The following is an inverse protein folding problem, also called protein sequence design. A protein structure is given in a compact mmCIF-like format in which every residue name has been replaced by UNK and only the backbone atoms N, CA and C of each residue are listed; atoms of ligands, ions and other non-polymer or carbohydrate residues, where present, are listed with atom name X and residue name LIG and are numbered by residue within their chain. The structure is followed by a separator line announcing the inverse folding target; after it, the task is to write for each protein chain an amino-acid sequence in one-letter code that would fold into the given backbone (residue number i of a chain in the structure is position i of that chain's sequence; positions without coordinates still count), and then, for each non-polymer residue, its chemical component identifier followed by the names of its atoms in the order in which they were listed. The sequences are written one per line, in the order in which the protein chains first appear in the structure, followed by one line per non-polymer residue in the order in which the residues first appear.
data_IF_614682780279
#
_entry.id   IF_614682780279
#
_cell.length_a   1.000
_cell.length_b   1.000
_cell.length_c   1.000
_cell.angle_alpha   90.00
_cell.angle_beta   90.00
_cell.angle_gamma   90.00
#
_symmetry.space_group_name_H-M   'P 1'
#
loop_
_entity.id
_entity.type
_entity.pdbx_description
1 polymer ?
#
# COMPACT_ATOMS: atom_id res chain seq x y z
N UNK A 1 -21.57 13.19 11.86
CA UNK A 1 -19.95 12.04 12.37
C UNK A 1 -21.06 11.01 11.89
N UNK A 2 -20.30 10.03 10.87
CA UNK A 2 -20.65 8.68 10.68
C UNK A 2 -19.65 7.78 11.01
N UNK A 3 -20.11 6.52 11.65
CA UNK A 3 -19.35 5.61 12.12
C UNK A 3 -18.52 4.44 10.74
N UNK A 4 -17.60 4.46 10.82
CA UNK A 4 -16.58 3.33 9.46
C UNK A 4 -15.42 2.81 10.56
N UNK A 5 -15.61 1.73 9.76
CA UNK A 5 -14.54 0.62 10.25
C UNK A 5 -13.75 0.33 8.70
N UNK A 6 -12.29 -0.04 9.34
CA UNK A 6 -11.35 -1.25 7.76
C UNK A 6 -11.71 -2.52 8.14
N UNK A 7 -11.93 -2.98 7.03
CA UNK A 7 -12.16 -4.63 6.88
C UNK A 7 -11.11 -5.13 5.43
N UNK A 8 -10.49 -6.41 5.82
CA UNK A 8 -9.95 -6.92 5.10
C UNK A 8 -10.61 -6.86 3.88
N UNK A 9 -9.66 -7.14 2.56
CA UNK A 9 -10.34 -6.98 1.24
C UNK A 9 -10.72 -8.66 0.90
N UNK A 10 -12.34 -9.00 0.65
CA UNK A 10 -12.39 -10.05 0.19
C UNK A 10 -11.21 -10.93 -0.31
N UNK A 11 -11.06 -11.73 -0.55
CA UNK A 11 -10.61 -13.17 -1.04
C UNK A 11 -11.70 -14.22 -1.86
N UNK A 12 -11.21 -14.35 -3.03
CA UNK A 12 -11.49 -14.93 -4.10
C UNK A 12 -10.99 -16.57 -3.25
N UNK A 13 -11.99 -17.13 -2.97
CA UNK A 13 -11.18 -18.52 -2.62
C UNK A 13 -11.08 -19.54 -4.12
N UNK A 14 -11.00 -19.45 -5.06
CA UNK A 14 -11.60 -19.47 -6.56
C UNK A 14 -9.78 -19.44 -7.18
N UNK A 15 -8.98 -18.64 -6.87
CA UNK A 15 -7.59 -18.22 -6.96
C UNK A 15 -6.70 -18.10 -5.92
N UNK A 16 -7.12 -18.57 -4.64
CA UNK A 16 -6.24 -19.12 -3.62
C UNK A 16 -5.88 -18.08 -2.48
N UNK A 17 -5.00 -17.81 -1.95
CA UNK A 17 -4.90 -17.09 -0.94
C UNK A 17 -4.46 -15.62 -1.19
N UNK A 18 -5.47 -14.66 -0.88
CA UNK A 18 -5.10 -13.01 -1.58
C UNK A 18 -3.41 -12.42 -0.44
N UNK A 19 -2.36 -12.42 -1.68
CA UNK A 19 -1.47 -11.40 -1.09
C UNK A 19 -2.21 -10.34 -1.11
N UNK A 20 -1.81 -9.13 -0.07
CA UNK A 20 -2.03 -7.72 -0.62
C UNK A 20 -0.46 -7.29 -1.26
N UNK A 21 -1.03 -6.26 -2.34
CA UNK A 21 0.66 -5.69 -2.57
C UNK A 21 0.60 -4.65 -1.81
N UNK A 22 1.84 -4.49 -1.18
CA UNK A 22 2.92 -4.20 -0.77
C UNK A 22 3.72 -2.79 -1.16
N UNK A 23 3.24 -1.72 -1.13
CA UNK A 23 3.82 -0.68 -1.83
C UNK A 23 5.18 -0.17 -0.42
N UNK A 24 6.21 0.13 -0.80
CA UNK A 24 6.74 1.28 0.15
C UNK A 24 7.29 2.42 0.09
N UNK A 25 7.59 3.83 0.65
CA UNK A 25 7.92 4.47 0.69
C UNK A 25 9.54 4.39 0.97
N UNK A 26 10.97 5.05 0.24
CA UNK A 26 12.51 4.43 0.86
C UNK A 26 12.41 6.34 0.77
N UNK A 27 13.58 6.11 1.55
CA UNK A 27 14.54 7.06 2.31
C UNK A 27 16.01 7.06 0.95
N UNK A 28 16.44 7.63 0.53
CA UNK A 28 17.67 7.69 -0.06
C UNK A 28 18.93 9.14 0.17
N UNK A 29 19.95 8.68 0.48
CA UNK A 29 21.39 9.61 0.97
C UNK A 29 21.92 9.68 -0.96
N UNK A 30 21.71 11.15 -0.93
CA UNK A 30 22.65 11.65 -2.49
C UNK A 30 24.05 10.98 -2.24
N UNK A 31 24.65 10.44 -3.56
CA UNK A 31 26.13 10.51 -3.67
C UNK A 31 27.25 11.67 -3.62
N UNK A 32 26.21 12.69 -3.73
CA UNK A 32 27.19 13.83 -3.80
C UNK A 32 26.93 14.80 -2.15
N UNK A 33 26.38 14.36 -1.29
CA UNK A 33 25.90 14.53 0.10
C UNK A 33 27.22 14.94 0.70
N UNK A 34 27.29 15.59 1.56
CA UNK A 34 28.82 15.88 2.64
C UNK A 34 28.60 15.84 3.54
N UNK A 35 27.03 15.28 3.93
CA UNK A 35 26.28 14.87 5.38
C UNK A 35 25.98 13.27 5.47
N UNK A 36 26.26 12.47 4.75
CA UNK A 36 25.92 11.17 4.70
C UNK A 36 26.17 10.32 6.10
N UNK A 37 26.60 10.85 6.90
CA UNK A 37 26.86 10.12 8.26
C UNK A 37 25.26 10.92 9.17
N UNK A 38 25.21 11.83 8.83
CA UNK A 38 24.26 12.53 9.68
C UNK A 38 22.73 12.56 9.28
N UNK A 39 22.75 12.07 7.48
CA UNK A 39 21.53 11.53 6.84
C UNK A 39 20.99 9.79 7.10
N UNK A 40 22.35 9.24 7.61
CA UNK A 40 22.35 8.00 7.97
C UNK A 40 21.83 7.58 9.30
N UNK A 41 21.82 8.51 10.16
CA UNK A 41 21.02 8.58 11.05
C UNK A 41 19.95 9.44 11.76
N UNK A 42 19.50 9.98 10.83
CA UNK A 42 18.53 10.35 10.43
C UNK A 42 17.48 9.06 9.71
N UNK A 43 17.83 8.79 8.80
CA UNK A 43 17.13 7.24 8.12
C UNK A 43 16.96 6.44 9.47
N UNK A 44 17.79 5.93 10.34
CA UNK A 44 17.81 5.00 11.37
C UNK A 44 16.45 4.97 12.24
N UNK A 45 16.81 6.36 12.71
CA UNK A 45 15.80 7.23 13.92
C UNK A 45 14.47 7.10 13.28
N UNK A 46 14.26 7.63 12.20
CA UNK A 46 13.23 7.66 11.20
C UNK A 46 12.37 6.36 10.80
N UNK A 47 13.40 5.32 10.69
CA UNK A 47 13.09 3.67 10.47
C UNK A 47 12.90 2.82 11.76
N UNK A 48 13.42 3.25 12.60
CA UNK A 48 13.85 2.09 13.73
C UNK A 48 13.42 2.95 15.04
N UNK A 49 12.61 3.43 15.71
CA UNK A 49 12.34 4.76 16.52
C UNK A 49 11.17 4.48 16.91
N UNK A 50 10.77 3.75 17.98
CA UNK A 50 9.43 4.09 17.99
C UNK A 50 8.97 5.34 18.23
N UNK A 51 9.02 6.08 18.95
CA UNK A 51 8.64 7.97 18.63
C UNK A 51 8.26 8.31 16.97
N UNK A 52 8.78 8.26 15.97
CA UNK A 52 8.89 8.30 15.13
C UNK A 52 8.00 7.14 14.40
N UNK A 53 7.67 6.22 14.95
CA UNK A 53 6.80 5.14 14.35
C UNK A 53 5.52 5.77 14.49
N UNK A 54 5.23 5.72 16.03
CA UNK A 54 4.40 7.11 16.30
C UNK A 54 3.73 8.15 15.72
N UNK A 55 4.61 8.88 14.95
CA UNK A 55 3.91 10.02 14.00
C UNK A 55 3.88 9.03 12.80
N UNK A 56 4.49 8.45 12.52
CA UNK A 56 4.35 7.77 10.68
C UNK A 56 2.98 7.02 10.75
N UNK A 57 2.40 6.38 12.12
CA UNK A 57 1.33 5.83 12.23
C UNK A 57 -0.29 6.64 12.32
N UNK A 58 -0.32 8.21 12.22
CA UNK A 58 -0.99 9.01 11.92
C UNK A 58 -0.86 9.48 10.49
N UNK A 59 0.13 8.85 9.74
CA UNK A 59 -0.17 9.49 8.11
C UNK A 59 -0.33 7.61 7.03
N UNK A 60 -0.15 6.79 7.77
CA UNK A 60 -0.10 5.57 7.33
C UNK A 60 0.26 4.43 8.52
N UNK A 61 0.81 3.29 7.60
CA UNK A 61 1.33 2.22 8.39
C UNK A 61 2.79 2.29 8.68
N UNK A 62 3.32 2.02 9.92
CA UNK A 62 4.58 2.21 10.51
C UNK A 62 5.33 0.78 9.81
N UNK A 63 6.40 1.43 9.61
CA UNK A 63 6.83 -0.03 8.70
C UNK A 63 8.04 -1.40 9.93
N UNK A 64 8.15 -0.91 11.04
CA UNK A 64 8.32 -1.48 12.19
C UNK A 64 7.17 -2.81 12.58
N UNK A 65 7.42 -3.87 12.19
CA UNK A 65 6.52 -4.98 12.62
C UNK A 65 6.08 -5.18 14.03
N UNK A 66 7.24 -4.99 15.44
CA UNK A 66 7.18 -4.71 16.03
C UNK A 66 6.44 -3.91 16.90
N UNK A 67 6.23 -2.64 16.25
CA UNK A 67 5.34 -1.36 16.38
C UNK A 67 3.93 -1.73 16.03
N UNK A 68 3.55 -2.64 15.10
CA UNK A 68 2.20 -2.59 13.96
C UNK A 68 1.69 -3.39 14.99
N UNK A 69 2.49 -4.68 15.62
CA UNK A 69 1.95 -5.02 16.55
C UNK A 69 1.88 -4.86 18.14
N UNK A 70 2.20 -3.37 18.36
CA UNK A 70 2.06 -3.14 19.83
C UNK A 70 0.73 -2.81 20.42
N UNK A 71 0.80 -2.59 21.47
CA UNK A 71 -0.76 -2.00 22.62
C UNK A 71 -0.90 -0.73 22.02
N UNK A 72 0.50 -0.45 22.02
CA UNK A 72 0.46 1.83 21.46
C UNK A 72 0.16 1.91 20.32
N UNK A 73 0.07 0.80 19.11
CA UNK A 73 -0.19 0.99 17.59
C UNK A 73 -2.01 0.99 17.66
N UNK A 74 -2.46 -0.26 18.37
CA UNK A 74 -3.67 -0.95 18.46
C UNK A 74 -4.48 -0.34 19.23
N UNK A 75 -3.94 0.65 20.01
CA UNK A 75 -5.05 1.07 21.05
C UNK A 75 -4.66 2.73 21.01
N UNK A 76 -3.80 3.16 20.34
CA UNK A 76 -3.86 4.77 20.01
C UNK A 76 -4.46 5.09 18.54
N UNK A 77 -5.47 5.99 19.21
CA UNK A 77 -6.39 5.94 18.30
C UNK A 77 -6.62 8.09 18.48
N UNK A 78 -5.37 8.79 17.76
CA UNK A 78 -5.75 10.38 17.96
C UNK A 78 -6.39 10.66 16.73
N UNK A 79 -7.19 11.29 17.12
CA UNK A 79 -8.01 11.85 16.17
C UNK A 79 -8.77 11.80 14.81
N UNK A 80 -8.02 10.49 14.20
CA UNK A 80 -8.35 9.98 13.01
C UNK A 80 -10.11 9.16 13.06
N UNK A 81 -11.04 8.84 12.76
CA UNK A 81 -12.14 8.65 12.80
C UNK A 81 -12.25 6.98 12.51
N UNK A 82 -11.01 6.62 11.48
CA UNK A 82 -10.83 5.59 10.92
C UNK A 82 -9.67 4.77 11.63
N UNK A 83 -9.34 4.69 12.02
CA UNK A 83 -8.29 4.11 12.71
C UNK A 83 -9.28 3.54 13.95
N UNK A 84 -9.81 4.23 14.54
CA UNK A 84 -10.29 3.27 15.92
C UNK A 84 -11.18 2.17 15.98
N UNK A 85 -11.20 2.05 14.31
CA UNK A 85 -12.08 0.58 14.14
C UNK A 85 -11.60 -0.67 13.72
N UNK A 86 -10.60 -1.21 14.02
CA UNK A 86 -10.07 -2.23 13.25
C UNK A 86 -8.33 -2.22 12.80
N UNK A 87 -7.40 -1.56 13.67
CA UNK A 87 -6.24 -1.47 13.27
C UNK A 87 -5.56 -3.00 13.00
N UNK A 88 -6.18 -4.23 13.74
CA UNK A 88 -5.84 -5.60 13.59
C UNK A 88 -5.81 -5.64 12.09
N UNK A 89 -6.85 -5.73 11.71
CA UNK A 89 -6.92 -5.82 10.20
C UNK A 89 -5.88 -5.12 9.40
N UNK A 90 -5.11 -3.79 9.57
CA UNK A 90 -3.89 -3.45 8.91
C UNK A 90 -2.73 -4.20 9.29
N UNK A 91 -2.16 -5.11 11.06
CA UNK A 91 -1.60 -5.63 11.65
C UNK A 91 -1.76 -7.02 10.39
N UNK A 92 -2.78 -7.35 11.00
CA UNK A 92 -2.75 -9.22 9.33
C UNK A 92 -2.59 -9.19 7.96
N UNK A 93 -3.46 -7.33 7.37
CA UNK A 93 -2.40 -7.68 5.90
C UNK A 93 -1.19 -7.43 5.67
N UNK A 94 -0.44 -6.90 6.56
CA UNK A 94 1.00 -6.19 6.85
C UNK A 94 1.54 -7.75 6.40
N UNK A 95 1.00 -8.79 7.39
CA UNK A 95 1.84 -10.32 7.53
C UNK A 95 1.40 -11.08 6.34
N UNK A 96 0.97 -10.48 5.69
CA UNK A 96 -0.10 -11.40 3.88
C UNK A 96 0.31 -10.28 3.01
N UNK A 97 1.10 -9.54 3.37
CA UNK A 97 1.63 -7.91 2.10
C UNK A 97 2.92 -9.31 1.48
N UNK A 98 2.83 -8.68 0.07
CA UNK A 98 3.69 -9.20 -0.67
C UNK A 98 4.17 -8.13 -1.62
N UNK A 99 5.64 -8.17 -2.07
CA UNK A 99 5.86 -7.16 -3.04
C UNK A 99 5.36 -7.25 -4.61
N UNK A 100 5.23 -6.28 -4.87
CA UNK A 100 4.52 -6.42 -6.11
C UNK A 100 5.85 -6.56 -7.42
N UNK A 101 5.97 -7.56 -8.06
CA UNK A 101 6.96 -7.29 -8.84
C UNK A 101 7.24 -6.21 -10.01
N UNK A 102 7.76 -5.41 -10.12
CA UNK A 102 8.06 -4.15 -10.90
C UNK A 102 8.34 -4.77 -12.41
N UNK A 103 7.53 -5.37 -12.85
CA UNK A 103 7.52 -5.76 -14.68
C UNK A 103 8.12 -4.07 -14.83
N UNK A 104 9.12 -4.29 -16.43
CA UNK A 104 8.90 -2.89 -17.46
C UNK A 104 7.92 -2.77 -17.75
N UNK A 105 6.85 -3.51 -18.14
CA UNK A 105 5.32 -3.02 -19.13
C UNK A 105 4.73 -3.15 -18.06
N UNK A 106 4.69 -3.09 -17.00
CA UNK A 106 3.77 -2.46 -15.53
C UNK A 106 3.34 -1.10 -15.82
N UNK A 107 4.23 0.13 -16.00
CA UNK A 107 3.82 1.36 -16.78
C UNK A 107 2.88 1.45 -17.74
N UNK A 108 2.89 0.48 -18.64
CA UNK A 108 1.66 0.28 -20.12
C UNK A 108 0.43 -0.43 -19.62
N UNK A 109 0.56 -1.42 -18.93
CA UNK A 109 -0.67 -2.02 -18.47
C UNK A 109 -1.45 -1.27 -17.48
N UNK A 110 -0.87 -0.31 -16.45
CA UNK A 110 -1.29 0.84 -15.63
C UNK A 110 -2.10 1.84 -16.35
N UNK A 111 -1.53 2.40 -17.53
CA UNK A 111 -2.19 3.31 -18.15
C UNK A 111 -3.45 2.78 -18.82
N UNK A 112 -3.38 1.79 -19.01
CA UNK A 112 -4.32 1.60 -19.65
C UNK A 112 -5.34 1.14 -18.56
N UNK A 113 -5.32 0.54 -17.35
CA UNK A 113 -6.09 0.12 -16.82
C UNK A 113 -6.56 1.76 -16.36
N UNK A 114 -5.65 2.53 -15.65
CA UNK A 114 -7.07 3.81 -15.24
C UNK A 114 -7.04 4.34 -16.45
N UNK A 115 -6.98 4.31 -17.87
CA UNK A 115 -8.33 4.58 -18.80
C UNK A 115 -9.39 4.20 -19.02
N UNK A 116 -9.40 2.51 -19.05
CA UNK A 116 -10.55 1.89 -18.48
C UNK A 116 -11.42 2.23 -17.46
N UNK A 117 -10.25 1.90 -16.14
CA UNK A 117 -11.85 2.25 -15.18
C UNK A 117 -12.48 4.16 -15.13
N UNK A 118 -11.44 4.68 -15.75
CA UNK A 118 -12.67 6.11 -15.84
C UNK A 118 -13.47 5.98 -17.17
N UNK A 119 -13.33 5.10 -17.78
CA UNK A 119 -14.19 5.12 -19.22
C UNK A 119 -15.28 4.38 -18.39
N UNK A 120 -15.43 3.45 -17.72
CA UNK A 120 -16.36 2.55 -16.87
C UNK A 120 -16.82 3.58 -15.54
N UNK A 121 -16.17 4.14 -15.17
CA UNK A 121 -16.64 5.27 -14.05
C UNK A 121 -17.15 6.42 -14.75
N UNK A 122 -17.66 6.64 -15.95
CA UNK A 122 -18.19 7.67 -16.82
C UNK A 122 -19.55 7.35 -17.29
N UNK A 123 -19.25 5.74 -17.27
CA UNK A 123 -20.38 4.67 -18.23
C UNK A 123 -20.21 5.19 -19.51
N UNK A 124 -19.42 5.32 -19.70
CA UNK A 124 -18.78 5.30 -21.67
C UNK A 124 -18.03 3.81 -21.98
N UNK A 125 -18.39 2.91 -21.43
CA UNK A 125 -17.91 1.36 -21.71
C UNK A 125 -18.29 0.57 -20.71
N UNK A 126 -18.70 -0.45 -20.75
CA UNK A 126 -18.87 -1.75 -19.80
C UNK A 126 -17.83 -1.95 -19.13
N UNK A 127 -17.90 -2.77 -17.96
CA UNK A 127 -17.22 -3.73 -17.09
C UNK A 127 -16.00 -4.77 -18.01
N UNK A 128 -17.09 -5.60 -18.75
CA UNK A 128 -16.83 -6.59 -19.83
C UNK A 128 -15.97 -5.95 -20.77
N UNK A 129 -16.43 -5.49 -21.04
CA UNK A 129 -15.72 -3.98 -22.49
C UNK A 129 -13.95 -3.69 -21.83
N UNK A 130 -13.89 -3.19 -20.87
CA UNK A 130 -13.32 -2.95 -20.06
C UNK A 130 -12.13 -4.30 -19.92
N UNK A 131 -12.57 -4.68 -19.13
CA UNK A 131 -11.75 -6.59 -18.93
C UNK A 131 -11.39 -6.69 -20.43
N UNK A 132 -12.44 -7.01 -21.69
CA UNK A 132 -11.51 -7.54 -23.01
C UNK A 132 -10.08 -6.85 -23.17
N UNK A 133 -10.41 -5.53 -23.46
CA UNK A 133 -9.13 -4.47 -23.65
C UNK A 133 -7.80 -4.55 -22.43
N UNK A 134 -8.28 -4.97 -21.56
CA UNK A 134 -6.91 -5.35 -20.30
C UNK A 134 -6.31 -6.40 -21.05
N UNK A 135 -7.38 -7.01 -20.99
CA UNK A 135 -6.65 -8.59 -21.67
C UNK A 135 -5.72 -9.17 -22.86
N UNK A 136 -6.52 -8.06 -23.50
CA UNK A 136 -5.77 -7.77 -24.82
C UNK A 136 -4.52 -7.07 -25.04
N UNK A 137 -4.20 -5.60 -23.95
CA UNK A 137 -3.48 -5.40 -23.75
C UNK A 137 -2.26 -5.75 -22.79
N UNK A 138 -2.62 -6.82 -21.96
CA UNK A 138 -1.78 -7.89 -21.26
C UNK A 138 -1.19 -8.96 -21.93
N UNK A 139 -1.51 -9.77 -23.19
CA UNK A 139 -1.27 -10.31 -24.33
C UNK A 139 -0.21 -10.34 -24.96
N UNK A 140 -0.67 -8.33 -25.39
CA UNK A 140 0.64 -7.68 -26.27
C UNK A 140 1.61 -7.59 -25.88
N UNK A 141 1.78 -7.51 -24.57
CA UNK A 141 3.23 -7.06 -23.52
C UNK A 141 3.84 -7.85 -23.44
N UNK A 142 3.40 -9.33 -23.29
CA UNK A 142 4.19 -10.64 -22.72
C UNK A 142 4.85 -11.36 -23.93
N UNK A 143 4.41 -10.40 -25.34
CA UNK A 143 5.02 -11.10 -26.61
C UNK A 143 6.58 -10.53 -26.56
#
# INVERSE_FOLDING_TARGET
SFKWAVVQLPSNTDYGPWTYPAYTDGMAISSTSEHKEAAWEFIKWNTLSEESQEKISQLGVPVLKSYVESDNYLNDFPNSYAVKYNKEAFADMMNRAAGQESLGIWAEINDELTKQYNAVSLSETTVDEAIAVLQKKGESVLE
#
